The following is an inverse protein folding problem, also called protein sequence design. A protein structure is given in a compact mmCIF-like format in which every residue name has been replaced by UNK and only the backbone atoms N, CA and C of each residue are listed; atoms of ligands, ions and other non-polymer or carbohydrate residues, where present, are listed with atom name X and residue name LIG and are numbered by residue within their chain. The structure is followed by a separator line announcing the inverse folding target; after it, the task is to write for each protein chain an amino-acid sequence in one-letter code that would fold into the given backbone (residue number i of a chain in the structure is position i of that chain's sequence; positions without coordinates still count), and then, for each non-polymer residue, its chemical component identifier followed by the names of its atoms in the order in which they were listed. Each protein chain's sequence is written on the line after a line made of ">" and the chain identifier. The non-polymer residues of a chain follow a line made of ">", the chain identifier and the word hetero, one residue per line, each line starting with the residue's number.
data_IF_501071477709
#
_entry.id   IF_501071477709
#
_cell.length_a   1.000
_cell.length_b   1.000
_cell.length_c   1.000
_cell.angle_alpha   90.00
_cell.angle_beta   90.00
_cell.angle_gamma   90.00
#
_symmetry.space_group_name_H-M   'P 1'
#
loop_
_entity.id
_entity.type
_entity.pdbx_description
1 polymer ?
#
# COMPACT_ATOMS: atom_id res chain seq x y z
N UNK A 1 -0.88 -23.69 4.83
CA UNK A 1 -0.26 -22.00 4.83
C UNK A 1 1.08 -21.94 5.19
N UNK A 2 1.77 -21.46 4.20
CA UNK A 2 3.47 -21.35 3.80
C UNK A 2 4.21 -20.75 5.01
N UNK A 3 3.41 -19.50 5.90
CA UNK A 3 4.88 -18.68 6.42
C UNK A 3 5.64 -18.17 5.44
N UNK A 4 5.51 -16.33 6.27
CA UNK A 4 6.52 -15.69 5.25
C UNK A 4 8.07 -16.24 4.95
N UNK A 5 8.55 -16.73 5.51
CA UNK A 5 9.93 -17.52 5.70
C UNK A 5 10.07 -18.46 4.38
N UNK A 6 9.50 -19.12 3.88
CA UNK A 6 9.14 -20.20 3.07
C UNK A 6 9.03 -19.17 2.03
N UNK A 7 8.41 -18.54 1.81
CA UNK A 7 7.66 -17.46 0.44
C UNK A 7 9.77 -16.41 0.21
N UNK A 8 10.41 -16.19 1.86
CA UNK A 8 11.58 -15.88 1.47
C UNK A 8 12.72 -16.88 1.03
N UNK A 9 12.29 -17.96 1.44
CA UNK A 9 13.44 -18.84 1.02
C UNK A 9 13.17 -18.91 -0.54
N UNK A 10 11.91 -19.23 -1.32
CA UNK A 10 11.78 -19.82 -2.78
C UNK A 10 11.62 -18.39 -3.20
N UNK A 11 11.69 -17.57 -3.14
CA UNK A 11 12.13 -16.22 -3.85
C UNK A 11 13.66 -15.80 -3.67
N UNK A 12 14.28 -16.09 -2.58
CA UNK A 12 15.73 -15.27 -2.18
C UNK A 12 15.57 -14.00 -1.52
N UNK A 13 14.32 -13.57 -1.78
CA UNK A 13 14.08 -12.36 -1.38
C UNK A 13 13.80 -11.96 -0.07
N UNK A 14 13.56 -10.58 1.01
CA UNK A 14 13.35 -10.71 2.33
C UNK A 14 12.28 -9.71 2.38
N UNK A 15 11.38 -10.07 3.25
CA UNK A 15 10.03 -9.21 3.31
C UNK A 15 10.46 -7.85 3.96
N UNK A 16 10.14 -6.86 4.62
CA UNK A 16 10.34 -5.58 5.10
C UNK A 16 10.13 -6.27 6.88
N UNK A 17 11.00 -5.56 7.68
CA UNK A 17 10.61 -5.67 9.57
C UNK A 17 8.60 -5.45 9.46
N UNK A 18 8.78 -4.52 9.15
CA UNK A 18 7.56 -4.20 9.64
C UNK A 18 6.56 -4.81 8.73
N UNK A 19 6.35 -5.17 7.52
CA UNK A 19 5.64 -5.91 6.91
C UNK A 19 5.45 -7.26 7.97
N UNK A 20 6.39 -7.75 8.01
CA UNK A 20 6.50 -9.33 8.60
C UNK A 20 6.05 -9.12 10.45
N UNK A 21 6.33 -8.08 10.74
CA UNK A 21 5.24 -7.52 12.29
C UNK A 21 3.50 -7.32 11.94
N UNK A 22 2.97 -6.94 10.43
CA UNK A 22 2.03 -6.63 10.65
C UNK A 22 0.61 -8.10 10.26
N UNK A 23 1.91 -8.76 9.24
CA UNK A 23 1.30 -10.12 8.72
C UNK A 23 1.46 -10.85 9.89
N UNK A 24 2.74 -10.65 11.15
CA UNK A 24 2.05 -11.43 11.96
C UNK A 24 1.38 -11.49 13.18
N UNK A 25 0.68 -9.88 12.97
CA UNK A 25 -0.19 -9.77 14.19
C UNK A 25 -1.85 -9.47 13.21
N UNK A 26 -1.84 -10.39 11.99
CA UNK A 26 -3.00 -10.41 11.21
C UNK A 26 -3.47 -9.46 10.86
N UNK A 27 -2.67 -8.02 10.87
CA UNK A 27 -3.06 -6.81 10.84
C UNK A 27 -3.51 -6.31 9.02
N UNK A 28 -2.70 -7.28 8.34
CA UNK A 28 -2.98 -7.13 6.39
C UNK A 28 -4.06 -7.52 5.87
N UNK A 29 -4.91 -8.55 6.75
CA UNK A 29 -6.40 -8.88 6.15
C UNK A 29 -7.14 -8.35 6.02
N UNK A 30 -7.96 -8.30 4.90
CA UNK A 30 -9.35 -7.28 4.41
C UNK A 30 -10.42 -8.55 5.54
N UNK A 31 -10.38 -9.95 5.49
CA UNK A 31 -11.15 -10.41 6.37
C UNK A 31 -11.57 -11.47 4.47
N UNK A 32 -12.11 -12.77 4.78
CA UNK A 32 -12.46 -13.70 3.95
C UNK A 32 -13.62 -12.75 2.94
N UNK A 33 -13.27 -13.59 1.80
CA UNK A 33 -14.02 -13.65 1.13
C UNK A 33 -15.30 -13.59 1.12
N UNK A 34 -16.23 -12.59 0.52
CA UNK A 34 -17.63 -12.71 1.04
C UNK A 34 -18.82 -11.89 0.10
N UNK A 35 -19.67 -12.86 -0.25
CA UNK A 35 -20.67 -12.08 -1.71
C UNK A 35 -20.97 -10.93 -1.16
N UNK A 36 -22.11 -10.36 0.07
CA UNK A 36 -22.01 -9.37 0.81
C UNK A 36 -20.66 -8.90 1.92
N UNK A 37 -19.63 -9.08 1.42
CA UNK A 37 -18.48 -8.67 1.91
C UNK A 37 -18.71 -6.83 2.95
N UNK A 38 -19.15 -5.91 1.69
CA UNK A 38 -19.80 -4.54 2.68
C UNK A 38 -20.75 -4.90 3.22
N UNK A 39 -21.50 -5.13 3.70
CA UNK A 39 -22.65 -5.52 4.71
C UNK A 39 -22.07 -6.19 6.08
N UNK A 40 -21.51 -7.49 5.70
CA UNK A 40 -21.10 -8.62 6.72
C UNK A 40 -19.79 -8.51 7.34
N UNK A 41 -19.01 -8.46 6.60
CA UNK A 41 -17.29 -8.44 7.01
C UNK A 41 -16.97 -6.96 7.22
N UNK A 42 -16.99 -6.16 6.22
CA UNK A 42 -16.34 -4.92 6.50
C UNK A 42 -17.17 -3.48 7.85
N UNK A 43 -18.04 -3.79 8.21
CA UNK A 43 -18.46 -3.56 9.73
C UNK A 43 -17.96 -4.48 10.27
N UNK A 44 -17.52 -5.15 10.81
CA UNK A 44 -16.76 -5.71 11.95
C UNK A 44 -15.07 -5.23 11.71
N UNK A 45 -14.51 -4.84 10.63
CA UNK A 45 -13.10 -4.18 10.70
C UNK A 45 -13.48 -2.70 10.76
N UNK A 46 -14.35 -2.03 11.21
CA UNK A 46 -14.24 -0.84 11.54
C UNK A 46 -13.74 0.11 12.76
N UNK A 47 -13.97 -1.02 13.82
CA UNK A 47 -13.99 -0.98 15.17
C UNK A 47 -12.47 -0.79 15.69
N UNK A 48 -11.90 -1.88 14.73
CA UNK A 48 -10.01 -1.67 14.69
C UNK A 48 -9.50 -1.70 13.68
N UNK A 49 -9.64 -0.73 12.31
CA UNK A 49 -9.16 -1.43 10.85
C UNK A 49 -8.08 -1.72 10.70
N UNK A 50 -7.61 -2.69 9.74
CA UNK A 50 -6.31 -3.38 9.90
C UNK A 50 -5.62 -1.82 8.94
N UNK A 51 -4.60 -2.80 7.99
CA UNK A 51 -3.87 -1.74 7.32
C UNK A 51 -4.34 -1.32 6.24
N UNK A 52 -4.61 -0.32 5.78
CA UNK A 52 -5.19 -0.14 4.45
C UNK A 52 -6.37 0.29 4.58
N UNK A 53 -7.10 -0.19 5.48
CA UNK A 53 -8.78 -0.20 5.16
C UNK A 53 -9.27 0.77 4.19
N UNK A 54 -9.17 2.18 4.77
CA UNK A 54 -9.90 3.06 4.11
C UNK A 54 -9.04 3.39 2.63
N UNK A 55 -7.84 2.83 2.32
CA UNK A 55 -6.71 3.68 0.97
C UNK A 55 -7.75 3.11 -0.27
N UNK A 56 -7.98 4.20 -1.83
CA UNK A 56 -8.09 3.74 -2.67
C UNK A 56 -6.73 2.78 -3.23
N UNK A 57 -7.68 2.45 -4.22
CA UNK A 57 -6.63 1.50 -5.39
C UNK A 57 -5.95 0.67 -4.19
N UNK A 58 -6.32 0.06 -3.26
CA UNK A 58 -5.17 -0.66 -2.60
C UNK A 58 -6.20 -2.05 -2.35
N UNK A 59 -5.59 -3.14 -2.50
CA UNK A 59 -6.00 -4.72 -1.95
C UNK A 59 -4.53 -5.60 -1.68
N UNK A 60 -4.78 -5.27 0.05
CA UNK A 60 -4.05 -6.56 0.42
C UNK A 60 -3.85 -8.18 -0.44
N UNK A 61 -2.51 -8.35 -0.68
CA UNK A 61 -2.31 -9.92 -0.80
C UNK A 61 -2.59 -10.43 0.33
N UNK A 62 -3.25 -11.77 0.11
CA UNK A 62 -3.68 -12.41 1.30
C UNK A 62 -2.39 -13.53 1.83
N UNK A 63 -1.97 -14.20 2.65
CA UNK A 63 -0.89 -14.98 2.73
C UNK A 63 -0.87 -15.92 2.07
N UNK A 64 -1.45 -16.94 1.57
CA UNK A 64 -1.67 -17.79 0.07
C UNK A 64 -1.33 -17.45 -0.87
N UNK A 65 -1.90 -15.79 -1.49
CA UNK A 65 -1.26 -15.50 -3.10
C UNK A 65 -0.42 -14.90 -3.08
N UNK A 66 0.61 -14.44 -2.08
CA UNK A 66 2.17 -13.96 -1.90
C UNK A 66 2.54 -14.82 -2.99
N UNK A 67 2.81 -16.00 -2.93
CA UNK A 67 3.79 -16.93 -4.05
C UNK A 67 3.31 -16.47 -4.96
N UNK A 68 2.13 -16.86 -5.31
CA UNK A 68 1.60 -17.08 -6.56
C UNK A 68 2.23 -15.67 -7.32
N UNK A 69 1.95 -14.65 -6.80
CA UNK A 69 1.95 -13.15 -7.02
C UNK A 69 3.11 -12.61 -7.55
N UNK A 70 4.23 -13.39 -7.15
CA UNK A 70 5.41 -13.40 -7.30
C UNK A 70 5.63 -14.76 -8.45
N UNK A 71 5.24 -15.64 -8.24
CA UNK A 71 6.08 -16.84 -9.53
C UNK A 71 4.67 -15.58 -10.85
N UNK A 72 3.89 -15.72 -11.06
CA UNK A 72 3.13 -14.77 -12.20
C UNK A 72 3.72 -13.30 -12.75
N UNK A 73 4.68 -12.31 -11.45
CA UNK A 73 5.31 -11.35 -11.87
C UNK A 73 6.31 -11.86 -12.58
N UNK A 74 7.07 -12.85 -12.41
CA UNK A 74 8.43 -13.47 -12.34
C UNK A 74 8.48 -14.56 -13.52
N UNK A 75 7.12 -15.15 -14.01
CA UNK A 75 6.98 -16.08 -15.64
C UNK A 75 7.96 -15.56 -16.43
N UNK A 76 8.84 -16.81 -16.73
CA UNK A 76 9.15 -16.26 -18.14
C UNK A 76 8.48 -16.08 -19.41
N UNK A 77 7.44 -16.53 -19.92
CA UNK A 77 6.54 -16.70 -20.35
C UNK A 77 5.46 -15.19 -19.86
N UNK A 78 5.79 -14.58 -18.91
CA UNK A 78 5.07 -13.64 -18.71
C UNK A 78 4.65 -11.97 -19.92
N UNK A 79 3.34 -11.92 -20.28
CA UNK A 79 3.82 -10.61 -21.35
C UNK A 79 4.62 -9.60 -21.50
N UNK A 80 4.84 -9.25 -19.96
CA UNK A 80 5.49 -8.26 -19.36
C UNK A 80 6.66 -9.14 -18.67
N UNK A 81 7.72 -9.95 -19.19
CA UNK A 81 8.56 -10.16 -19.25
C UNK A 81 9.97 -9.38 -17.92
N UNK A 82 9.57 -9.37 -16.51
CA UNK A 82 10.48 -8.80 -15.75
C UNK A 82 11.67 -8.47 -15.53
N UNK A 83 12.98 -7.25 -15.81
CA UNK A 83 14.52 -7.29 -15.80
C UNK A 83 14.97 -8.08 -15.36
N UNK A 84 16.09 -9.11 -15.53
CA UNK A 84 16.70 -9.83 -14.86
C UNK A 84 17.51 -9.09 -13.74
N UNK A 85 17.87 -7.62 -13.40
CA UNK A 85 18.20 -6.89 -12.72
C UNK A 85 17.52 -6.42 -11.33
N UNK A 86 16.40 -6.36 -11.69
CA UNK A 86 15.24 -6.19 -10.66
C UNK A 86 14.80 -7.74 -9.88
N UNK A 87 14.82 -7.75 -8.60
CA UNK A 87 13.99 -7.99 -7.26
C UNK A 87 12.80 -7.50 -6.85
N UNK A 88 11.40 -7.97 -7.43
CA UNK A 88 10.26 -7.27 -6.54
C UNK A 88 9.58 -8.77 -6.10
N UNK A 89 9.09 -7.67 -5.21
CA UNK A 89 8.84 -8.68 -4.33
C UNK A 89 6.75 -8.04 -4.06
N UNK A 90 5.67 -8.67 -4.71
CA UNK A 90 4.60 -8.42 -4.39
C UNK A 90 3.84 -8.20 -3.09
N UNK A 91 3.17 -7.20 -2.88
CA UNK A 91 2.42 -7.60 -1.30
C UNK A 91 1.10 -6.91 -1.37
N UNK A 92 0.56 -6.50 -2.31
CA UNK A 92 -1.03 -6.10 -2.80
C UNK A 92 -0.93 -5.53 -4.04
N UNK A 93 -2.05 -5.42 -4.13
CA UNK A 93 -2.58 -4.92 -5.88
C UNK A 93 -3.58 -3.88 -5.80
N UNK A 94 -3.65 -3.02 -7.25
CA UNK A 94 -5.00 -2.14 -7.31
C UNK A 94 -6.08 -2.97 -7.66
N UNK A 95 -7.02 -2.02 -7.82
CA UNK A 95 -8.57 -2.54 -8.23
C UNK A 95 -8.13 -2.72 -10.00
N UNK A 96 -7.20 -2.23 -10.48
CA UNK A 96 -6.76 -2.29 -11.83
C UNK A 96 -6.32 -3.29 -12.31
N UNK A 97 -5.82 -4.01 -11.34
CA UNK A 97 -4.42 -5.09 -11.83
C UNK A 97 -2.56 -5.04 -11.22
N UNK A 98 -2.50 -3.90 -10.70
CA UNK A 98 -1.44 -2.84 -11.08
C UNK A 98 -1.03 -3.49 -9.54
N UNK A 99 0.65 -4.17 -9.51
CA UNK A 99 1.14 -4.85 -8.19
C UNK A 99 1.85 -3.83 -7.69
N UNK A 100 1.60 -3.51 -6.43
CA UNK A 100 2.56 -2.88 -5.19
C UNK A 100 3.63 -3.95 -4.74
N UNK A 101 5.26 -3.56 -5.35
CA UNK A 101 5.86 -4.52 -4.98
C UNK A 101 7.06 -3.78 -4.19
N UNK A 102 7.95 -4.82 -3.62
CA UNK A 102 9.07 -4.41 -2.78
C UNK A 102 10.17 -4.35 -3.59
N UNK A 103 10.90 -3.40 -3.94
CA UNK A 103 12.21 -3.74 -4.59
C UNK A 103 13.24 -3.79 -3.65
N UNK A 104 13.52 -5.05 -3.82
CA UNK A 104 14.04 -6.07 -2.67
C UNK A 104 15.59 -5.49 -3.07
N UNK A 105 16.25 -5.24 -3.97
CA UNK A 105 17.44 -4.82 -4.49
C UNK A 105 17.50 -3.42 -4.96
N UNK A 106 17.15 -2.59 -4.58
CA UNK A 106 17.33 -1.14 -4.78
C UNK A 106 18.40 -0.02 -4.61
N UNK A 107 19.23 0.17 -5.33
CA UNK A 107 20.15 0.45 -4.98
C UNK A 107 20.28 1.97 -4.06
N UNK A 108 21.38 1.83 -3.10
CA UNK A 108 21.40 2.92 -2.05
C UNK A 108 20.38 3.16 -1.49
N UNK A 109 19.78 1.88 -0.99
CA UNK A 109 18.62 1.49 -0.05
C UNK A 109 18.56 0.92 1.17
N UNK A 110 18.79 1.44 2.05
CA UNK A 110 18.55 0.65 3.65
C UNK A 110 17.40 0.30 4.08
N UNK A 111 16.71 0.28 3.72
CA UNK A 111 14.86 -0.97 3.24
C UNK A 111 14.45 -1.02 1.82
N UNK A 112 13.75 -1.81 1.53
CA UNK A 112 13.28 -1.84 -0.02
C UNK A 112 11.98 -0.67 0.21
N UNK A 113 12.24 0.18 -1.26
CA UNK A 113 11.59 1.06 -1.98
C UNK A 113 10.25 0.09 -1.82
N UNK A 114 9.44 0.85 -1.43
CA UNK A 114 7.51 0.29 -2.39
C UNK A 114 7.12 0.70 -3.94
N UNK A 115 7.10 0.36 -4.65
CA UNK A 115 6.76 0.02 -6.16
C UNK A 115 5.44 0.15 -6.93
N UNK A 116 4.75 0.91 -7.54
CA UNK A 116 3.55 0.51 -8.68
C UNK A 116 4.03 -0.52 -10.20
N UNK A 117 4.18 -1.34 -10.33
CA UNK A 117 4.26 -1.96 -11.36
C UNK A 117 2.77 -2.11 -12.00
N UNK A 118 3.15 -1.66 -13.42
CA UNK A 118 1.78 -1.23 -14.04
C UNK A 118 1.58 -2.46 -14.98
N UNK A 119 1.03 -3.02 -14.99
CA UNK A 119 0.24 -3.94 -15.57
C UNK A 119 -0.26 -3.98 -17.47
N UNK A 120 -0.28 -2.49 -17.52
CA UNK A 120 -0.48 -2.79 -19.29
C UNK A 120 0.72 -1.63 -19.66
N UNK A 121 1.77 -1.34 -19.13
CA UNK A 121 2.70 -0.39 -19.22
C UNK A 121 3.96 -0.83 -18.94
N UNK A 122 5.18 -0.65 -19.76
CA UNK A 122 6.27 -1.22 -18.97
C UNK A 122 7.24 -0.46 -18.31
N UNK A 123 6.06 0.33 -17.40
CA UNK A 123 7.01 0.93 -16.30
C UNK A 123 6.46 0.83 -14.41
N UNK A 124 7.59 0.99 -14.10
CA UNK A 124 6.93 0.84 -12.55
C UNK A 124 7.66 2.41 -11.96
N UNK A 125 6.81 2.76 -10.67
CA UNK A 125 6.68 3.65 -9.87
C UNK A 125 7.52 3.61 -8.77
N UNK A 126 8.05 4.74 -8.28
CA UNK A 126 8.70 4.77 -6.80
C UNK A 126 7.69 5.87 -6.08
N UNK A 127 7.12 4.42 -4.92
CA UNK A 127 6.03 5.62 -4.31
C UNK A 127 6.45 5.87 -2.68
N UNK A 128 7.43 5.30 -2.33
CA UNK A 128 7.84 5.48 -1.01
C UNK A 128 9.20 4.65 -0.96
N UNK A 129 10.24 5.10 0.16
CA UNK A 129 11.22 5.07 0.55
C UNK A 129 11.48 3.51 1.65
N UNK A 130 10.24 3.12 2.01
CA UNK A 130 9.79 2.05 2.60
C UNK A 130 8.37 1.62 2.84
N UNK A 131 8.07 0.93 3.38
CA UNK A 131 6.90 0.14 3.70
C UNK A 131 6.54 1.08 5.06
N UNK A 132 6.58 1.94 5.78
CA UNK A 132 6.31 3.13 6.82
C UNK A 132 5.74 4.00 6.34
N UNK A 133 6.57 4.11 4.98
CA UNK A 133 6.45 5.51 4.09
C UNK A 133 5.40 5.61 3.54
N UNK A 134 4.99 4.10 2.93
CA UNK A 134 3.95 3.90 1.75
C UNK A 134 2.67 4.01 2.36
N UNK A 135 2.64 3.15 3.71
CA UNK A 135 1.87 3.23 4.89
C UNK A 135 0.99 4.51 4.36
N UNK A 136 2.31 6.11 5.39
CA UNK A 136 1.69 7.22 5.45
C UNK A 136 1.28 7.47 4.42
N UNK A 137 1.65 7.34 3.20
CA UNK A 137 1.25 8.18 2.21
C UNK A 137 0.09 7.79 1.40
N UNK A 138 -0.86 6.50 1.39
CA UNK A 138 -1.75 6.13 1.21
C UNK A 138 -2.68 6.24 2.22
N UNK A 139 -2.54 6.67 3.37
CA UNK A 139 -3.45 7.28 4.37
C UNK A 139 -3.54 8.88 4.54
N UNK A 140 -2.61 9.45 3.32
CA UNK A 140 -2.88 11.12 3.08
C UNK A 140 -3.43 10.85 1.68
N UNK A 141 -3.53 10.12 1.01
CA UNK A 141 -4.22 9.58 -0.61
C UNK A 141 -5.76 9.56 -0.36
N UNK A 142 -5.80 8.75 0.78
CA UNK A 142 -7.12 8.31 0.72
C UNK A 142 -8.15 9.69 1.14
N UNK A 143 -8.01 10.50 1.51
CA UNK A 143 -8.67 11.51 2.27
C UNK A 143 -8.54 12.64 1.22
N UNK A 144 -7.78 12.66 0.10
CA UNK A 144 -7.77 13.44 -1.18
C UNK A 144 -8.61 12.40 -2.22
N UNK A 145 -8.99 11.69 -2.39
CA UNK A 145 -9.60 11.03 -3.22
C UNK A 145 -11.25 10.31 -2.26
N UNK A 146 -11.22 10.79 -0.95
CA UNK A 146 -12.62 10.96 -0.52
C UNK A 146 -13.84 11.43 -1.33
N UNK A 147 -14.80 10.75 -1.57
CA UNK A 147 -15.71 10.83 -2.16
C UNK A 147 -17.02 9.90 -2.16
N UNK A 148 -18.16 10.82 -1.32
CA UNK A 148 -18.91 10.10 -0.70
C UNK A 148 -20.24 9.88 -1.80
N UNK A 149 -21.07 9.09 -1.90
CA UNK A 149 -20.61 7.37 -0.90
C UNK A 149 -20.09 6.27 -1.49
N UNK A 150 -18.93 6.77 -2.48
CA UNK A 150 -18.38 5.75 -3.02
C UNK A 150 -16.89 5.15 -2.41
N UNK A 151 -16.55 6.31 -1.64
CA UNK A 151 -15.54 5.43 -0.90
C UNK A 151 -15.58 4.59 0.37
N UNK A 152 -14.94 3.62 1.39
CA UNK A 152 -15.42 3.20 2.45
C UNK A 152 -15.43 3.76 3.20
N UNK A 153 -14.11 4.85 3.12
CA UNK A 153 -14.11 5.63 4.21
C UNK A 153 -15.30 6.71 4.83
N UNK A 154 -16.02 6.58 3.92
CA UNK A 154 -17.77 7.53 4.19
C UNK A 154 -18.73 6.61 4.74
N UNK A 155 -18.60 5.23 4.83
CA UNK A 155 -19.39 4.73 5.33
C UNK A 155 -19.58 5.04 6.98
N UNK A 156 -20.29 5.30 7.57
CA UNK A 156 -20.43 5.56 8.73
C UNK A 156 -19.91 6.94 9.38
N UNK A 157 -19.32 7.45 10.47
CA UNK A 157 -19.59 8.90 11.03
C UNK A 157 -17.80 8.85 10.46
N UNK A 158 -17.39 9.84 9.33
CA UNK A 158 -16.14 10.16 8.95
C UNK A 158 -15.15 10.21 9.95
N UNK A 159 -15.56 11.13 11.06
CA UNK A 159 -14.22 11.74 11.88
C UNK A 159 -14.23 10.37 12.92
N UNK A 160 -14.87 9.57 13.20
CA UNK A 160 -14.81 8.91 14.08
C UNK A 160 -13.86 7.11 13.63
N UNK A 161 -13.91 7.50 11.89
CA UNK A 161 -13.57 6.20 10.87
C UNK A 161 -12.07 6.62 11.17
N UNK A 162 -11.50 8.20 10.45
CA UNK A 162 -10.66 8.99 10.53
C UNK A 162 -9.51 8.40 11.81
N UNK A 163 -10.40 8.62 13.26
CA UNK A 163 -9.76 8.43 14.54
C UNK A 163 -9.38 7.31 14.53
N UNK A 164 -10.13 6.41 14.23
CA UNK A 164 -10.01 4.52 14.68
C UNK A 164 -8.95 4.62 13.74
N UNK A 165 -8.73 4.85 12.57
CA UNK A 165 -7.56 3.87 11.67
C UNK A 165 -6.36 5.22 12.31
N UNK A 166 -6.15 5.88 12.60
CA UNK A 166 -4.98 6.83 12.84
C UNK A 166 -4.69 5.99 14.21
N UNK A 167 -5.30 5.66 14.97
CA UNK A 167 -4.90 4.96 16.26
C UNK A 167 -4.72 3.60 16.01
N UNK A 168 -5.46 2.55 15.44
CA UNK A 168 -5.01 1.55 14.76
C UNK A 168 -3.23 1.53 14.17
N UNK A 169 -2.79 2.52 13.42
CA UNK A 169 -1.66 2.79 12.78
C UNK A 169 -0.49 3.43 13.76
N UNK A 170 -0.68 4.36 14.50
CA UNK A 170 0.22 4.77 16.15
C UNK A 170 1.46 4.11 15.93
N UNK A 171 1.31 2.72 16.29
CA UNK A 171 2.54 2.10 16.53
C UNK A 171 3.62 2.02 15.65
N UNK A 172 3.65 2.17 14.17
CA UNK A 172 4.28 2.02 13.55
C UNK A 172 4.19 3.03 12.29
N UNK A 173 3.74 4.63 12.42
CA UNK A 173 4.04 5.72 11.96
C UNK A 173 5.13 6.02 13.27
N UNK A 174 6.20 6.98 12.20
CA UNK A 174 7.34 7.51 12.73
C UNK A 174 6.26 9.35 13.41
N UNK A 175 7.19 9.52 14.58
CA UNK A 175 6.11 10.75 14.85
C UNK A 175 5.68 12.12 14.12
N UNK A 176 6.51 12.13 13.34
CA UNK A 176 6.26 13.60 11.46
C UNK A 176 5.04 12.90 11.30
N UNK A 177 5.19 11.58 11.09
CA UNK A 177 4.23 11.04 10.22
C UNK A 177 2.67 11.23 10.72
N UNK A 178 2.74 10.72 12.07
CA UNK A 178 1.67 10.71 12.83
C UNK A 178 1.32 12.12 13.27
N UNK A 179 1.92 12.96 13.24
CA UNK A 179 1.49 14.49 13.67
C UNK A 179 0.87 14.99 12.35
N UNK A 180 1.49 14.76 10.94
CA UNK A 180 1.26 15.16 9.62
C UNK A 180 -0.50 14.47 9.66
N UNK A 181 -0.75 13.26 9.82
CA UNK A 181 -1.95 12.81 9.70
C UNK A 181 -2.75 12.88 10.76
N UNK A 182 -2.48 13.87 12.22
CA UNK A 182 -3.74 14.08 12.88
C UNK A 182 -3.87 15.30 12.84
N UNK A 183 -3.06 16.40 12.10
CA UNK A 183 -3.79 17.93 11.67
C UNK A 183 -4.67 17.44 10.84
N UNK A 184 -3.81 16.79 9.51
CA UNK A 184 -4.80 16.45 8.26
C UNK A 184 -6.42 15.99 8.66
N UNK A 185 -6.36 14.95 9.60
CA UNK A 185 -7.76 13.82 9.80
C UNK A 185 -8.45 14.98 10.61
N UNK A 186 -8.06 16.61 11.50
CA UNK A 186 -8.75 16.72 12.19
C UNK A 186 -9.53 17.80 11.55
N UNK A 187 -9.23 18.03 9.73
CA UNK A 187 -10.05 19.01 9.06
C UNK A 187 -11.06 18.52 8.22
N UNK A 188 -12.36 17.39 8.87
CA UNK A 188 -12.98 16.86 8.66
C UNK A 188 -13.96 17.16 7.71
N UNK A 189 -14.43 18.68 7.89
CA UNK A 189 -15.32 19.04 7.06
C UNK A 189 -14.84 19.56 5.82
N UNK A 190 -13.38 19.65 5.76
CA UNK A 190 -12.25 19.94 4.37
C UNK A 190 -12.65 18.24 3.43
N UNK A 191 -12.39 17.44 4.21
CA UNK A 191 -12.42 16.08 3.84
C UNK A 191 -13.87 16.09 3.28
N UNK A 192 -15.14 15.98 3.94
CA UNK A 192 -16.59 15.58 3.34
C UNK A 192 -16.79 16.67 2.21
N UNK A 193 -16.63 17.75 2.07
CA UNK A 193 -16.45 18.82 0.98
C UNK A 193 -15.26 18.74 -0.46
N UNK A 194 -14.43 17.61 -0.33
CA UNK A 194 -13.71 17.65 -1.07
C UNK A 194 -12.98 18.68 -1.30
N UNK A 195 -12.50 19.29 -0.24
CA UNK A 195 -11.72 20.50 -0.27
C UNK A 195 -9.97 20.45 0.13
N UNK A 196 -9.94 18.74 -0.11
CA UNK A 196 -8.25 18.30 -0.21
C UNK A 196 -7.89 17.74 -1.18
N UNK A 197 -7.04 19.07 -2.28
CA UNK A 197 -6.63 18.13 -3.24
C UNK A 197 -5.69 17.31 -3.52
N UNK A 198 -5.57 16.81 -4.71
CA UNK A 198 -4.04 15.83 -4.97
C UNK A 198 -2.95 16.36 -4.63
N UNK A 199 -3.19 18.24 -5.42
CA UNK A 199 -1.77 18.83 -4.84
C UNK A 199 -1.12 19.22 -2.91
N UNK A 200 -2.28 19.59 -2.44
CA UNK A 200 -2.19 19.29 -1.21
C UNK A 200 -2.07 18.13 -0.49
N UNK A 201 -2.43 17.15 -0.41
CA UNK A 201 -1.97 15.64 -0.36
C UNK A 201 -0.18 15.38 -0.74
N UNK A 202 0.09 15.45 -1.89
CA UNK A 202 1.18 14.97 -2.42
C UNK A 202 2.47 16.37 -1.62
N UNK A 203 2.17 17.50 -1.38
CA UNK A 203 2.84 18.28 -0.91
C UNK A 203 3.27 18.05 0.20
N UNK A 204 2.08 17.42 1.45
CA UNK A 204 1.92 16.93 2.41
C UNK A 204 3.33 15.28 1.96
N UNK A 205 2.72 14.49 1.54
CA UNK A 205 3.80 13.40 1.05
C UNK A 205 5.41 13.85 0.94
N UNK A 206 5.33 14.38 0.25
CA UNK A 206 6.57 14.97 -0.45
C UNK A 206 7.46 15.81 0.75
N UNK A 207 6.68 16.74 1.59
CA UNK A 207 7.74 17.02 3.14
C UNK A 207 8.06 16.14 3.73
N UNK A 208 7.05 15.03 4.33
CA UNK A 208 6.95 14.14 5.35
C UNK A 208 7.81 12.81 4.88
N UNK A 209 7.82 12.54 3.75
CA UNK A 209 8.80 11.55 3.24
C UNK A 209 9.99 11.49 3.47
N UNK A 210 10.55 13.05 2.28
CA UNK A 210 11.69 13.64 2.17
C UNK A 210 12.99 12.61 1.44
N UNK A 211 12.03 11.89 0.69
CA UNK A 211 12.84 10.61 -0.45
C UNK A 211 13.37 11.10 -1.93
N UNK A 212 14.01 11.40 -2.01
CA UNK A 212 14.48 11.97 -3.54
C UNK A 212 13.87 11.37 -4.36
N UNK A 213 13.82 10.18 -4.90
CA UNK A 213 13.41 9.30 -5.70
C UNK A 213 11.79 9.05 -5.87
N UNK A 214 11.50 9.88 -4.96
CA UNK A 214 10.25 9.50 -5.23
C UNK A 214 9.30 10.15 -6.36
N UNK A 215 8.24 9.46 -6.87
CA UNK A 215 7.50 9.55 -7.47
C UNK A 215 8.41 9.77 -9.55
N UNK A 216 9.34 9.13 -8.67
CA UNK A 216 10.70 8.31 -10.42
C UNK A 216 9.74 7.16 -10.94
N UNK A 217 9.55 7.23 -12.02
CA UNK A 217 9.73 5.69 -13.04
C UNK A 217 10.32 5.33 -13.85
N UNK A 218 10.97 4.23 -13.85
CA UNK A 218 11.32 3.10 -14.42
C UNK A 218 11.12 2.48 -15.20
N UNK A 219 11.64 1.92 -16.13
CA UNK A 219 11.16 0.41 -16.79
C UNK A 219 11.50 -0.95 -16.15
N UNK A 220 10.67 -1.54 -16.25
CA UNK A 220 10.77 -2.93 -15.52
C UNK A 220 10.92 -4.14 -16.03
N UNK A 221 10.35 -4.05 -17.60
CA UNK A 221 9.90 -4.79 -18.93
C UNK A 221 12.00 -5.08 -19.56
N UNK A 222 11.79 -6.30 -19.73
CA UNK A 222 13.17 -7.00 -20.59
C UNK A 222 13.02 -6.06 -21.78
N UNK A 223 14.08 -5.44 -22.46
CA UNK A 223 14.10 -4.71 -23.71
C UNK A 223 14.05 -6.39 -24.37
N UNK A 224 13.95 -6.68 -25.58
CA UNK A 224 13.89 -7.90 -26.44
C UNK A 224 15.52 -7.15 -26.87
N UNK A 225 16.44 -8.50 -27.07
CA UNK A 225 17.55 -8.24 -27.50
C UNK A 225 17.66 -8.15 -29.31
#
# INVERSE_FOLDING_TARGET
>A
MSALSDIEQATGQAFPPLFKQLHAAGRLSWGSPHPEWSEVVFPTLQADPPVLLYAQEYEPLEHDELLEAWQELTAEDHYNPLRPDLQLLPFARTGGGDSYCFWSNAPDSAEPPVVLVWHDDDRADVLAANYQDFLFRKMVEAVADYQAPYTLLSHGELAGNLQRWLQSHQSFLRGDQFAALQRLFARVDDIEEGNISEDDAQAIVVEVIGFERLDESFAYVREEA
#
